data_IF_341769645901
#
_entry.id   IF_341769645901
#
_cell.length_a   1.000
_cell.length_b   1.000
_cell.length_c   1.000
_cell.angle_alpha   90.00
_cell.angle_beta   90.00
_cell.angle_gamma   90.00
#
_symmetry.space_group_name_H-M   'P 1'
#
loop_
_entity.id
_entity.type
_entity.pdbx_description
1 polymer ?
#
# COMPACT_ATOMS: atom_id res chain seq x y z
N UNK A 1 -20.52 23.11 -9.87
CA UNK A 1 -21.28 22.06 -9.21
C UNK A 1 -20.26 20.83 -9.14
N UNK A 2 -19.44 20.67 -7.92
CA UNK A 2 -18.80 19.10 -7.72
C UNK A 2 -19.88 18.51 -7.13
N UNK A 3 -19.84 17.25 -7.98
CA UNK A 3 -20.47 15.93 -7.52
C UNK A 3 -20.27 15.57 -6.24
N UNK A 4 -20.73 15.41 -5.23
CA UNK A 4 -20.98 14.51 -3.76
C UNK A 4 -19.16 13.72 -3.81
N UNK A 5 -18.40 13.83 -3.34
CA UNK A 5 -17.14 12.52 -3.66
C UNK A 5 -17.71 11.77 -3.01
N UNK A 6 -18.15 10.92 -3.81
CA UNK A 6 -18.70 9.08 -3.10
C UNK A 6 -17.53 8.51 -3.04
N UNK A 7 -16.87 8.17 -1.81
CA UNK A 7 -15.64 7.22 -1.79
C UNK A 7 -15.80 6.15 -1.57
N UNK A 8 -15.36 5.24 -2.72
CA UNK A 8 -15.38 3.97 -3.08
C UNK A 8 -14.27 2.84 -1.97
N UNK A 9 -14.55 3.16 -0.58
CA UNK A 9 -13.79 2.04 0.20
C UNK A 9 -13.64 1.01 -0.19
N UNK A 10 -14.87 -0.32 -0.77
CA UNK A 10 -14.05 -1.05 -1.58
C UNK A 10 -12.96 -1.09 -2.34
N UNK A 11 -13.34 -0.38 -3.18
CA UNK A 11 -12.17 -0.16 -4.25
C UNK A 11 -11.13 0.25 -3.09
N UNK A 12 -11.12 1.10 -2.53
CA UNK A 12 -9.87 1.35 -1.55
C UNK A 12 -9.41 0.15 -1.04
N UNK A 13 -9.91 -0.80 -0.36
CA UNK A 13 -9.47 -1.87 0.36
C UNK A 13 -8.89 -2.67 -0.85
N UNK A 14 -9.67 -3.41 -1.57
CA UNK A 14 -8.92 -3.88 -2.98
C UNK A 14 -7.75 -3.14 -3.11
N UNK A 15 -7.74 -2.37 -3.48
CA UNK A 15 -6.16 -1.58 -3.67
C UNK A 15 -5.49 -1.51 -2.69
N UNK A 16 -5.67 -1.58 -1.41
CA UNK A 16 -4.67 -1.57 0.03
C UNK A 16 -4.59 -2.91 -0.07
N UNK A 17 -4.92 -4.34 -0.37
CA UNK A 17 -4.84 -5.87 -0.37
C UNK A 17 -3.85 -5.90 -1.60
N UNK A 18 -4.00 -5.24 -3.16
CA UNK A 18 -3.23 -5.59 -3.85
C UNK A 18 -1.42 -5.29 -3.66
N UNK A 19 -1.40 -4.25 -3.30
CA UNK A 19 -0.24 -3.26 -2.39
C UNK A 19 0.67 -4.42 -1.47
N UNK A 20 -0.01 -4.99 -0.35
CA UNK A 20 0.06 -5.73 0.28
C UNK A 20 1.13 -7.03 -0.36
N UNK A 21 0.17 -7.64 -1.41
CA UNK A 21 0.36 -8.69 -1.90
C UNK A 21 1.82 -8.54 -2.69
N UNK A 22 1.58 -7.24 -3.31
CA UNK A 22 2.78 -6.93 -4.20
C UNK A 22 3.90 -6.84 -3.33
N UNK A 23 3.96 -6.52 -2.33
CA UNK A 23 5.18 -6.50 -1.16
C UNK A 23 5.57 -7.59 -0.96
N UNK A 24 4.62 -8.81 -0.70
CA UNK A 24 4.84 -9.70 -0.56
C UNK A 24 5.41 -10.48 -1.41
N UNK A 25 5.35 -10.38 -2.72
CA UNK A 25 5.67 -10.67 -4.41
C UNK A 25 7.08 -10.43 -4.14
N UNK A 26 7.43 -9.11 -3.74
CA UNK A 26 8.66 -8.29 -3.44
C UNK A 26 9.72 -8.87 -3.21
N UNK A 27 9.31 -8.89 -1.35
CA UNK A 27 9.96 -10.00 -0.25
C UNK A 27 10.34 -11.03 -0.55
N UNK A 28 9.91 -11.97 -1.91
CA UNK A 28 10.11 -12.97 -2.12
C UNK A 28 10.85 -13.29 -3.81
N UNK A 29 11.49 -12.13 -4.01
CA UNK A 29 12.34 -12.08 -5.34
C UNK A 29 13.87 -12.79 -5.18
N UNK A 30 14.53 -13.06 -3.95
CA UNK A 30 15.33 -14.00 -3.71
C UNK A 30 16.67 -13.26 -4.67
N UNK A 31 16.59 -12.53 -5.14
CA UNK A 31 17.44 -12.17 -6.04
C UNK A 31 19.21 -11.74 -5.40
N UNK A 32 19.21 -11.81 -4.38
CA UNK A 32 20.76 -12.06 -3.57
C UNK A 32 21.46 -13.52 -3.97
N UNK A 33 20.43 -14.77 -4.20
CA UNK A 33 21.02 -15.86 -4.47
C UNK A 33 21.47 -16.17 -5.58
N UNK A 34 20.78 -15.65 -7.05
CA UNK A 34 21.64 -15.92 -8.34
C UNK A 34 22.70 -14.91 -8.30
N UNK A 35 22.95 -14.13 -7.88
CA UNK A 35 23.97 -12.82 -7.30
C UNK A 35 25.06 -13.30 -6.87
N UNK A 36 25.02 -14.06 -5.80
CA UNK A 36 25.86 -14.78 -4.64
C UNK A 36 26.41 -15.93 -5.59
N UNK A 37 25.57 -16.93 -5.96
CA UNK A 37 26.42 -18.32 -7.18
C UNK A 37 26.89 -16.53 -8.35
N UNK A 38 26.45 -16.22 -9.08
CA UNK A 38 27.50 -15.41 -9.52
C UNK A 38 28.82 -14.76 -9.43
N UNK A 39 28.92 -14.16 -8.37
CA UNK A 39 30.14 -14.06 -7.31
C UNK A 39 31.00 -14.86 -6.95
N UNK A 40 30.18 -16.42 -6.79
CA UNK A 40 30.97 -17.27 -6.08
C UNK A 40 31.85 -18.11 -7.30
N UNK A 41 31.39 -18.15 -8.58
CA UNK A 41 32.37 -18.58 -9.66
C UNK A 41 33.05 -17.82 -10.33
N UNK A 42 33.00 -16.62 -10.26
CA UNK A 42 34.68 -15.72 -9.88
C UNK A 42 35.18 -15.15 -9.01
N UNK A 43 35.61 -15.81 -8.07
CA UNK A 43 36.24 -14.99 -6.53
C UNK A 43 37.21 -14.65 -6.68
N UNK A 44 38.18 -14.41 -8.03
CA UNK A 44 39.99 -14.39 -8.00
C UNK A 44 39.33 -12.65 -9.44
N UNK A 45 37.95 -12.57 -9.67
CA UNK A 45 37.91 -11.53 -10.66
C UNK A 45 37.43 -10.10 -9.50
N UNK A 46 37.64 -9.04 -10.36
CA UNK A 46 36.78 -7.55 -9.84
C UNK A 46 35.28 -7.57 -9.81
N UNK A 47 34.80 -8.55 -10.77
CA UNK A 47 33.17 -9.09 -10.93
C UNK A 47 32.73 -9.49 -10.30
N UNK A 48 33.30 -10.48 -8.81
CA UNK A 48 32.72 -10.51 -7.70
C UNK A 48 32.53 -9.85 -6.79
N UNK A 49 33.27 -8.78 -6.70
CA UNK A 49 33.64 -7.44 -5.87
C UNK A 49 32.40 -6.97 -6.24
N UNK A 50 31.70 -6.79 -7.26
CA UNK A 50 30.95 -5.77 -8.22
C UNK A 50 29.36 -6.30 -7.57
N UNK A 51 29.36 -8.09 -8.20
CA UNK A 51 28.82 -9.03 -7.51
C UNK A 51 28.02 -8.75 -6.35
N UNK A 52 29.32 -8.49 -5.42
CA UNK A 52 28.86 -8.06 -3.68
C UNK A 52 28.17 -7.28 -3.87
N UNK A 53 28.79 -6.37 -4.06
CA UNK A 53 28.00 -4.79 -3.76
C UNK A 53 26.58 -4.74 -4.37
N UNK A 54 26.52 -5.61 -5.27
CA UNK A 54 24.80 -5.45 -6.28
C UNK A 54 24.04 -6.28 -5.26
N UNK A 55 24.61 -7.10 -4.71
CA UNK A 55 23.59 -7.94 -3.67
C UNK A 55 23.06 -7.22 -2.63
N UNK A 56 24.10 -6.58 -2.20
CA UNK A 56 23.63 -5.25 -0.48
C UNK A 56 22.72 -4.28 -1.53
N UNK A 57 23.04 -3.35 -2.16
CA UNK A 57 21.84 -2.61 -3.16
C UNK A 57 20.74 -2.94 -3.50
N UNK A 58 20.66 -3.98 -4.16
CA UNK A 58 19.58 -4.95 -4.83
C UNK A 58 18.79 -5.26 -3.29
N UNK A 59 19.19 -5.66 -2.19
CA UNK A 59 18.63 -5.94 -1.12
C UNK A 59 17.92 -4.95 -0.58
N UNK A 60 18.76 -3.96 -0.40
CA UNK A 60 18.18 -2.76 0.24
C UNK A 60 16.87 -1.74 -0.93
N UNK A 61 17.18 -2.00 -1.70
CA UNK A 61 16.46 -1.64 -2.34
C UNK A 61 14.88 -2.07 -2.63
N UNK A 62 15.18 -3.99 -2.59
CA UNK A 62 13.75 -4.60 -2.76
C UNK A 62 13.35 -4.76 -1.32
N UNK A 63 13.64 -4.23 -0.12
CA UNK A 63 13.27 -4.29 1.09
C UNK A 63 12.74 -2.64 1.42
N UNK A 64 12.79 -1.75 0.80
CA UNK A 64 12.49 -0.26 0.86
C UNK A 64 11.21 -0.67 0.13
N UNK A 65 11.47 -0.88 -1.28
CA UNK A 65 10.08 -1.13 -1.91
C UNK A 65 8.90 -1.57 -1.46
N UNK A 66 9.30 -2.74 -0.84
CA UNK A 66 8.22 -3.86 -0.16
C UNK A 66 7.93 -3.09 0.95
N UNK A 67 8.61 -2.39 1.78
CA UNK A 67 7.96 -1.65 2.95
C UNK A 67 6.95 -0.43 2.38
N UNK A 68 7.45 0.54 1.41
CA UNK A 68 6.61 1.23 0.49
C UNK A 68 5.52 0.80 0.17
N UNK A 69 5.05 0.20 0.11
CA UNK A 69 4.32 -0.71 -0.62
C UNK A 69 3.02 -1.15 0.20
N UNK A 70 4.16 -1.76 1.50
CA UNK A 70 2.81 -2.22 3.12
C UNK A 70 2.21 -1.24 3.64
N UNK A 71 3.36 0.20 3.89
CA UNK A 71 2.87 1.33 4.05
C UNK A 71 1.65 2.25 3.09
N UNK A 72 1.86 2.07 2.15
CA UNK A 72 1.02 2.89 1.55
C UNK A 72 0.06 1.67 1.34
N UNK A 73 -0.61 0.31 1.38
CA UNK A 73 -1.61 -0.17 1.41
C UNK A 73 -2.04 -0.18 2.81
N UNK A 74 -1.28 0.29 4.05
CA UNK A 74 -2.17 0.84 5.16
C UNK A 74 -2.64 1.29 5.22
N UNK A 75 -1.92 2.86 4.70
CA UNK A 75 -2.78 4.10 4.68
C UNK A 75 -3.90 4.01 3.93
N UNK A 76 -4.18 3.23 2.32
CA UNK A 76 -5.27 2.70 2.39
C UNK A 76 -6.54 2.45 2.31
N UNK A 77 -6.19 1.23 3.75
CA UNK A 77 -7.06 0.85 4.17
C UNK A 77 -7.37 2.00 5.25
N UNK A 78 -6.92 2.34 6.00
CA UNK A 78 -6.77 3.48 6.90
C UNK A 78 -7.93 4.76 6.39
N UNK A 79 -7.81 4.87 5.21
CA UNK A 79 -8.49 5.93 4.66
C UNK A 79 -10.42 5.79 4.46
N UNK A 80 -10.34 4.05 4.05
CA UNK A 80 -10.71 3.56 4.05
C UNK A 80 -12.31 3.66 4.83
N UNK A 81 -11.49 2.97 6.06
CA UNK A 81 -11.98 3.24 7.55
C UNK A 81 -12.49 4.13 7.98
N UNK A 82 -11.79 5.61 7.80
CA UNK A 82 -11.91 6.70 8.62
C UNK A 82 -13.12 7.88 7.61
N UNK A 83 -13.09 7.28 6.01
CA UNK A 83 -14.57 7.73 5.29
C UNK A 83 -15.81 7.02 5.85
N UNK A 84 -15.66 6.02 5.93
CA UNK A 84 -16.94 5.09 6.76
C UNK A 84 -17.22 5.54 8.08
N UNK A 85 -16.37 5.48 8.49
CA UNK A 85 -16.64 5.89 10.04
C UNK A 85 -17.30 7.58 10.26
N UNK A 86 -16.68 8.54 9.33
CA UNK A 86 -17.03 9.86 9.43
C UNK A 86 -18.44 9.79 8.64
N UNK A 87 -18.67 9.28 7.78
CA UNK A 87 -20.31 9.06 6.75
C UNK A 87 -20.98 8.59 7.47
N UNK A 88 -20.76 7.19 8.28
CA UNK A 88 -21.96 6.51 9.52
C UNK A 88 -22.23 7.85 10.82
N UNK A 89 -21.28 7.95 10.99
CA UNK A 89 -21.28 9.41 11.69
C UNK A 89 -22.20 10.96 11.25
N UNK A 90 -22.26 11.28 10.34
CA UNK A 90 -23.00 12.16 10.00
C UNK A 90 -24.09 11.84 9.54
N UNK A 91 -24.29 10.28 8.91
CA UNK A 91 -25.57 10.44 8.93
C UNK A 91 -26.70 9.72 10.34
N UNK A 92 -26.37 9.26 11.22
CA UNK A 92 -26.55 9.27 12.30
C UNK A 92 -26.80 10.50 12.83
N UNK A 93 -26.09 11.89 12.53
CA UNK A 93 -25.94 13.36 13.57
C UNK A 93 -27.61 13.87 11.94
N UNK A 94 -27.74 13.49 11.23
CA UNK A 94 -28.87 13.53 10.39
C UNK A 94 -29.87 13.48 10.82
N UNK A 95 -29.96 11.86 11.09
CA UNK A 95 -31.13 11.16 11.44
C UNK A 95 -31.84 11.67 12.51
N UNK A 96 -30.70 12.42 13.75
CA UNK A 96 -30.95 13.17 14.68
C UNK A 96 -31.46 14.55 15.03
N UNK A 97 -31.71 15.08 13.74
CA UNK A 97 -32.21 16.08 13.48
C UNK A 97 -33.87 16.35 13.27
N UNK A 98 -34.84 16.42 13.94
CA UNK A 98 -36.31 16.58 13.97
C UNK A 98 -36.39 17.82 12.51
N UNK A 99 -36.65 17.20 11.48
CA UNK A 99 -37.52 18.55 10.53
C UNK A 99 -38.79 19.35 10.71
N UNK A 100 -38.11 20.37 10.76
CA UNK A 100 -39.79 21.27 11.03
C UNK A 100 -40.62 21.20 10.09
N UNK A 101 -42.27 20.78 10.79
CA UNK A 101 -43.12 20.58 9.82
C UNK A 101 -43.60 21.86 8.80
N UNK A 102 -43.55 21.85 7.99
CA UNK A 102 -43.27 22.50 6.90
C UNK A 102 -45.02 23.00 6.95
N UNK A 103 -45.17 24.95 6.93
CA UNK A 103 -46.27 24.83 7.01
C UNK A 103 -47.75 24.62 5.82
N UNK A 104 -48.47 24.60 5.97
CA UNK A 104 -49.39 24.35 5.06
C UNK A 104 -49.59 25.37 4.18
N UNK A 105 -49.71 24.81 3.25
CA UNK A 105 -50.35 26.07 2.20
C UNK A 105 -51.20 26.43 1.62
#
# INVERSE_FOLDING_TARGET
MTRPLDVDTDHLRATAASFVAAAEQIAELDADAPLADAAAAVPALRTAAACAAAITTVLDDTTSIADMARTFGADLRSAAETYEATDDASAARVDGVEVPATAPR
#
